data_IF_840737662232
#
_entry.id   IF_840737662232
#
_cell.length_a   1.000
_cell.length_b   1.000
_cell.length_c   1.000
_cell.angle_alpha   90.00
_cell.angle_beta   90.00
_cell.angle_gamma   90.00
#
_symmetry.space_group_name_H-M   'P 1'
#
loop_
_entity.id
_entity.type
_entity.pdbx_description
1 polymer ?
#
# COMPACT_ATOMS: atom_id res chain seq x y z
N UNK A 1 12.88 -16.34 -21.11
CA UNK A 1 11.96 -16.67 -19.89
C UNK A 1 11.24 -15.39 -20.02
N UNK A 2 9.91 -15.13 -19.07
CA UNK A 2 9.29 -14.31 -19.46
C UNK A 2 9.61 -13.44 -17.69
N UNK A 3 9.20 -11.53 -18.71
CA UNK A 3 10.10 -10.76 -17.33
C UNK A 3 9.25 -11.02 -15.80
N UNK A 4 9.97 -11.08 -15.04
CA UNK A 4 9.69 -11.09 -13.52
C UNK A 4 9.00 -9.58 -13.33
N UNK A 5 9.50 -8.53 -13.32
CA UNK A 5 9.05 -7.41 -13.19
C UNK A 5 8.18 -6.26 -13.98
N UNK A 6 7.36 -5.85 -14.57
CA UNK A 6 7.05 -4.55 -15.62
C UNK A 6 7.53 -3.26 -14.46
N UNK A 7 8.40 -2.63 -15.24
CA UNK A 7 8.86 -1.38 -15.24
C UNK A 7 7.76 -0.50 -15.89
N UNK A 8 7.54 0.79 -15.37
CA UNK A 8 6.42 1.87 -15.68
C UNK A 8 6.96 3.42 -15.57
N UNK A 9 7.21 3.52 -16.86
CA UNK A 9 7.78 4.93 -16.98
C UNK A 9 6.88 5.89 -17.12
N UNK A 10 6.98 6.63 -15.84
CA UNK A 10 5.49 7.84 -15.79
C UNK A 10 6.11 9.32 -15.55
N UNK A 11 7.30 9.65 -16.00
CA UNK A 11 8.28 9.84 -14.87
C UNK A 11 8.90 11.52 -15.63
N UNK A 12 7.73 12.12 -16.51
CA UNK A 12 8.38 13.87 -16.94
C UNK A 12 9.58 14.13 -17.79
N UNK A 13 10.02 13.19 -17.75
CA UNK A 13 11.53 13.17 -17.84
C UNK A 13 11.91 12.04 -18.50
N UNK A 14 13.48 11.99 -18.19
CA UNK A 14 14.13 10.23 -18.78
C UNK A 14 15.24 9.84 -17.70
N UNK A 15 14.52 9.06 -16.55
CA UNK A 15 14.93 8.45 -15.45
C UNK A 15 14.85 6.84 -15.71
N UNK A 16 14.67 6.04 -16.77
CA UNK A 16 14.25 4.91 -16.80
C UNK A 16 16.08 3.81 -16.69
N UNK A 17 17.11 5.04 -16.93
CA UNK A 17 18.07 3.97 -16.93
C UNK A 17 18.31 4.21 -14.99
N UNK A 18 17.72 4.91 -14.25
CA UNK A 18 18.50 5.07 -12.50
C UNK A 18 17.04 3.64 -12.15
N UNK A 19 16.54 3.54 -13.11
CA UNK A 19 15.71 1.48 -12.38
C UNK A 19 16.07 0.37 -13.40
N UNK A 20 16.39 0.52 -14.70
CA UNK A 20 16.90 -0.31 -15.63
C UNK A 20 17.94 -0.86 -14.82
N UNK A 21 19.36 0.11 -14.88
CA UNK A 21 20.23 -0.62 -14.62
C UNK A 21 20.79 -1.65 -13.39
N UNK A 22 20.41 -0.74 -12.29
CA UNK A 22 19.90 -1.94 -10.92
C UNK A 22 19.39 -2.75 -11.13
N UNK A 23 18.18 -3.20 -11.72
CA UNK A 23 17.51 -4.63 -11.93
C UNK A 23 18.63 -5.25 -12.91
N UNK A 24 19.17 -4.56 -13.91
CA UNK A 24 20.28 -5.33 -14.50
C UNK A 24 21.59 -6.00 -13.59
N UNK A 25 21.90 -5.32 -12.62
CA UNK A 25 23.08 -5.47 -11.73
C UNK A 25 22.61 -6.48 -10.76
N UNK A 26 21.28 -6.59 -10.07
CA UNK A 26 20.72 -7.88 -9.67
C UNK A 26 20.49 -9.47 -10.28
N UNK A 27 20.24 -8.78 -11.66
CA UNK A 27 19.93 -9.86 -12.54
C UNK A 27 18.27 -10.60 -12.73
N UNK A 28 17.79 -9.41 -12.10
CA UNK A 28 15.90 -9.66 -12.17
C UNK A 28 15.77 -8.83 -14.01
N UNK A 29 15.00 -9.84 -14.25
CA UNK A 29 14.36 -9.72 -15.99
C UNK A 29 13.09 -8.62 -15.56
N UNK A 30 13.38 -7.79 -16.27
CA UNK A 30 11.92 -6.61 -16.12
C UNK A 30 11.70 -6.72 -17.60
N UNK A 31 10.63 -5.83 -18.04
CA UNK A 31 10.59 -5.03 -19.16
C UNK A 31 9.85 -3.63 -18.89
N UNK A 32 10.09 -2.36 -19.86
CA UNK A 32 10.16 -1.26 -19.44
C UNK A 32 8.35 -0.62 -20.74
N UNK A 33 7.45 -0.16 -19.68
CA UNK A 33 6.54 0.46 -20.66
C UNK A 33 6.49 1.74 -19.90
N UNK A 34 6.44 2.83 -21.36
CA UNK A 34 6.30 4.36 -21.13
C UNK A 34 5.09 4.51 -21.17
N UNK A 35 4.78 5.11 -20.44
CA UNK A 35 3.45 5.58 -20.25
C UNK A 35 3.00 6.56 -21.31
N UNK A 36 3.69 7.34 -21.87
CA UNK A 36 3.71 8.25 -23.27
C UNK A 36 2.91 7.49 -24.35
N UNK A 37 3.37 6.09 -24.64
CA UNK A 37 2.90 5.11 -25.63
C UNK A 37 1.41 4.76 -25.40
N UNK A 38 1.25 5.19 -24.32
CA UNK A 38 -0.55 4.87 -24.46
C UNK A 38 -0.89 4.03 -23.04
N UNK A 39 -2.44 3.75 -22.33
CA UNK A 39 -2.72 3.13 -21.05
C UNK A 39 -2.23 1.90 -20.83
N UNK A 40 -1.46 1.61 -19.33
CA UNK A 40 -1.26 0.08 -19.36
C UNK A 40 -2.64 -0.66 -19.02
N UNK A 41 -2.72 -1.46 -19.92
CA UNK A 41 -3.61 -2.44 -19.85
C UNK A 41 -3.34 -3.93 -19.46
N UNK A 42 -4.50 -4.74 -18.65
CA UNK A 42 -4.07 -6.14 -17.94
C UNK A 42 -3.71 -7.20 -19.34
N UNK A 43 -3.67 -6.80 -20.44
CA UNK A 43 -2.81 -7.79 -21.77
C UNK A 43 -1.65 -7.46 -21.47
N UNK A 44 -1.09 -6.26 -21.41
CA UNK A 44 0.27 -5.98 -20.70
C UNK A 44 1.10 -6.76 -19.59
N UNK A 45 0.13 -6.94 -19.03
CA UNK A 45 1.29 -7.39 -17.29
C UNK A 45 0.92 -8.75 -17.26
N UNK A 46 -0.28 -9.66 -18.15
CA UNK A 46 -0.11 -10.94 -18.19
C UNK A 46 0.66 -11.63 -18.19
N UNK A 47 1.59 -11.17 -18.64
CA UNK A 47 2.61 -12.12 -18.88
C UNK A 47 3.90 -12.44 -18.08
N UNK A 48 3.71 -11.34 -17.28
CA UNK A 48 4.93 -11.04 -16.13
C UNK A 48 4.55 -12.07 -14.79
N UNK A 49 5.24 -12.68 -14.63
CA UNK A 49 5.57 -13.72 -13.03
C UNK A 49 5.36 -13.78 -12.14
N UNK A 50 5.86 -12.87 -11.62
CA UNK A 50 5.63 -12.45 -10.14
C UNK A 50 4.25 -11.42 -10.04
N UNK A 51 4.03 -10.73 -11.47
CA UNK A 51 2.74 -9.72 -10.77
C UNK A 51 3.52 -8.45 -10.02
N UNK A 52 4.19 -8.05 -10.93
CA UNK A 52 4.62 -6.72 -10.05
C UNK A 52 5.59 -5.64 -10.91
N UNK A 53 4.48 -4.37 -10.32
CA UNK A 53 4.73 -3.45 -11.43
C UNK A 53 5.77 -2.42 -10.63
N UNK A 54 6.81 -2.24 -10.86
CA UNK A 54 7.69 -1.18 -10.42
C UNK A 54 6.85 0.51 -11.33
N UNK A 55 6.67 1.48 -10.59
CA UNK A 55 6.00 2.57 -11.23
C UNK A 55 6.83 4.02 -10.78
N UNK A 56 7.24 4.72 -11.18
CA UNK A 56 7.89 5.51 -11.17
C UNK A 56 7.41 6.93 -11.65
N UNK A 57 7.26 8.02 -11.06
CA UNK A 57 6.39 9.27 -11.63
C UNK A 57 7.74 10.58 -11.64
N UNK A 58 8.71 10.17 -10.93
CA UNK A 58 10.25 11.12 -10.90
C UNK A 58 9.86 12.53 -10.48
N UNK A 59 9.56 13.46 -11.69
CA UNK A 59 9.58 14.87 -11.04
C UNK A 59 8.24 14.77 -11.26
N UNK A 60 7.55 14.68 -12.01
CA UNK A 60 6.06 14.93 -12.65
C UNK A 60 5.52 15.26 -11.07
N UNK A 61 4.70 16.72 -11.45
CA UNK A 61 4.49 17.58 -10.43
C UNK A 61 2.62 17.32 -10.70
N UNK A 62 2.17 17.11 -11.43
CA UNK A 62 0.66 17.00 -11.78
C UNK A 62 0.35 15.88 -12.46
N UNK A 63 -0.98 14.98 -12.36
CA UNK A 63 -1.23 13.77 -13.05
C UNK A 63 -0.07 12.97 -12.99
N UNK A 64 0.18 12.91 -11.81
CA UNK A 64 1.75 11.84 -11.24
C UNK A 64 0.70 10.17 -11.65
N UNK A 65 -0.27 10.55 -11.16
CA UNK A 65 -1.32 8.80 -11.62
C UNK A 65 -2.70 9.59 -12.41
N UNK A 66 -3.09 9.30 -13.60
CA UNK A 66 -4.11 9.59 -14.19
C UNK A 66 -5.08 8.52 -13.85
N UNK A 67 -6.42 9.21 -13.90
CA UNK A 67 -7.38 8.62 -13.18
C UNK A 67 -7.60 6.59 -13.81
N UNK A 68 -7.09 6.91 -15.31
CA UNK A 68 -7.48 4.98 -15.81
C UNK A 68 -6.15 4.19 -15.28
N UNK A 69 -5.33 4.78 -14.70
CA UNK A 69 -3.55 4.71 -13.70
C UNK A 69 -4.14 4.40 -12.44
N UNK A 70 -5.11 4.92 -11.49
CA UNK A 70 -5.75 4.70 -10.60
C UNK A 70 -6.73 3.77 -10.66
N UNK A 71 -7.30 3.34 -11.36
CA UNK A 71 -8.69 2.11 -11.71
C UNK A 71 -7.49 1.24 -12.19
N UNK A 72 -6.80 1.36 -12.52
CA UNK A 72 -5.88 0.27 -13.12
C UNK A 72 -5.24 -0.52 -11.87
N UNK A 73 -4.23 0.16 -11.36
CA UNK A 73 -3.69 0.15 -10.13
C UNK A 73 -4.51 -0.40 -8.97
N UNK A 74 -6.03 -0.07 -8.88
CA UNK A 74 -6.59 -0.81 -7.49
C UNK A 74 -6.84 -2.54 -7.86
N UNK A 75 -7.83 -2.22 -9.50
CA UNK A 75 -7.77 -3.55 -9.76
C UNK A 75 -6.59 -4.56 -9.65
N UNK A 76 -5.37 -3.89 -10.14
CA UNK A 76 -3.86 -4.90 -10.39
C UNK A 76 -3.79 -5.54 -8.69
N UNK A 77 -3.71 -4.25 -7.65
CA UNK A 77 -3.72 -5.07 -6.27
C UNK A 77 -4.59 -5.84 -6.03
N UNK A 78 -5.98 -5.46 -5.94
CA UNK A 78 -7.16 -6.41 -5.86
C UNK A 78 -6.83 -7.77 -6.32
N UNK A 79 -6.57 -7.83 -7.33
CA UNK A 79 -6.31 -9.19 -8.30
C UNK A 79 -4.74 -9.56 -7.97
N UNK A 80 -4.30 -9.67 -6.46
CA UNK A 80 -3.05 -10.07 -5.89
C UNK A 80 -1.73 -9.48 -6.47
N UNK A 81 -1.67 -8.78 -7.46
CA UNK A 81 -0.64 -7.74 -7.76
C UNK A 81 0.27 -7.30 -6.52
N UNK A 82 1.50 -6.82 -6.96
CA UNK A 82 2.19 -6.07 -6.40
C UNK A 82 3.29 -5.12 -7.27
N UNK A 83 3.13 -3.92 -6.40
CA UNK A 83 3.39 -2.39 -7.18
C UNK A 83 4.20 -1.44 -5.58
N UNK A 84 4.93 -1.24 -6.70
CA UNK A 84 6.29 -0.26 -5.88
C UNK A 84 5.79 0.89 -6.72
N UNK A 85 5.25 1.79 -6.40
CA UNK A 85 5.10 3.23 -6.53
C UNK A 85 6.08 4.61 -5.97
N UNK A 86 6.54 4.93 -6.93
CA UNK A 86 8.13 5.94 -6.15
C UNK A 86 8.04 7.10 -7.01
N UNK A 87 7.98 8.53 -6.38
CA UNK A 87 8.35 9.66 -6.95
C UNK A 87 8.03 10.68 -6.21
N UNK A 88 8.52 11.83 -6.26
CA UNK A 88 8.03 13.29 -5.66
C UNK A 88 6.22 13.62 -5.96
N UNK A 89 6.16 14.85 -5.11
CA UNK A 89 4.66 15.05 -5.68
C UNK A 89 3.95 14.38 -5.20
N UNK A 90 3.69 12.84 -5.84
CA UNK A 90 2.61 12.00 -5.33
C UNK A 90 1.49 12.36 -4.50
N UNK A 91 2.16 12.87 -3.33
CA UNK A 91 1.23 12.76 -1.93
C UNK A 91 0.41 13.91 -2.66
N UNK A 92 1.16 15.10 -2.22
CA UNK A 92 0.97 16.51 -3.21
C UNK A 92 -0.90 16.41 -4.34
N UNK A 93 -0.53 15.90 -5.35
CA UNK A 93 -1.26 15.50 -6.14
C UNK A 93 -2.34 14.65 -6.13
N UNK A 94 -2.09 13.14 -5.76
CA UNK A 94 -3.43 12.22 -5.26
C UNK A 94 -4.30 12.10 -4.02
N UNK A 95 -3.72 12.84 -3.01
CA UNK A 95 -3.95 12.58 -1.97
C UNK A 95 -5.67 12.54 -1.24
N UNK A 96 -6.29 13.35 -2.54
CA UNK A 96 -8.04 13.71 -1.96
C UNK A 96 -8.66 12.29 -2.94
N UNK A 97 -7.76 11.33 -3.75
CA UNK A 97 -8.34 10.69 -4.55
C UNK A 97 -8.93 8.95 -3.77
N UNK A 98 -9.88 8.18 -4.13
CA UNK A 98 -10.19 7.20 -3.82
C UNK A 98 -9.09 6.02 -3.98
N UNK A 99 -8.18 5.94 -4.60
CA UNK A 99 -7.05 5.59 -4.87
C UNK A 99 -6.17 5.51 -4.11
N UNK A 100 -5.41 6.83 -3.16
CA UNK A 100 -5.17 6.96 -1.78
C UNK A 100 -5.48 6.23 -0.79
N UNK A 101 -7.02 6.84 -0.66
CA UNK A 101 -7.80 6.13 0.62
C UNK A 101 -8.26 5.13 0.97
N UNK A 102 -8.04 4.25 -0.40
CA UNK A 102 -8.04 2.72 -0.11
C UNK A 102 -7.18 2.12 -0.26
N UNK A 103 -5.96 2.60 -0.62
CA UNK A 103 -4.88 1.60 -1.09
C UNK A 103 -3.31 2.34 -0.40
N UNK A 104 -3.14 3.66 -0.17
CA UNK A 104 -1.99 4.39 0.34
C UNK A 104 -2.48 4.96 2.31
N UNK A 105 -3.68 5.27 2.51
CA UNK A 105 -3.83 5.91 3.72
C UNK A 105 -3.41 6.99 4.44
N UNK A 106 -1.98 7.24 4.05
CA UNK A 106 -1.51 8.07 4.59
C UNK A 106 -1.81 9.31 4.70
N UNK A 107 -1.44 9.92 5.96
CA UNK A 107 -1.77 11.49 6.59
C UNK A 107 -0.70 11.92 6.33
N UNK A 108 -0.50 13.04 5.36
CA UNK A 108 0.59 13.89 5.08
C UNK A 108 1.33 15.06 6.00
N UNK A 109 2.41 15.03 6.40
CA UNK A 109 2.88 15.76 7.50
C UNK A 109 3.68 17.00 7.17
N UNK A 110 4.11 16.59 5.74
CA UNK A 110 5.09 17.79 5.07
C UNK A 110 5.85 17.53 4.24
N UNK A 111 6.16 18.06 3.48
CA UNK A 111 7.14 17.82 2.52
C UNK A 111 8.33 19.25 2.54
N UNK A 112 9.64 18.38 2.04
CA UNK A 112 10.46 19.32 1.43
C UNK A 112 12.22 18.44 1.31
N UNK A 113 13.84 18.84 0.95
CA UNK A 113 14.41 18.28 0.51
C UNK A 113 14.86 17.55 1.83
N UNK A 114 15.41 16.55 1.45
CA UNK A 114 16.19 15.39 2.54
C UNK A 114 17.53 15.06 1.86
N UNK A 115 18.60 15.71 2.17
CA UNK A 115 20.27 15.32 1.69
C UNK A 115 20.44 13.63 2.16
N UNK A 116 20.03 13.58 3.40
CA UNK A 116 19.95 12.18 3.89
C UNK A 116 18.43 11.47 4.85
N UNK A 117 18.25 10.18 4.02
CA UNK A 117 16.97 9.30 5.06
C UNK A 117 17.31 7.99 5.70
N UNK A 118 16.76 7.69 6.42
CA UNK A 118 17.05 6.27 7.36
C UNK A 118 16.85 5.54 6.84
N UNK A 119 16.89 4.33 6.31
CA UNK A 119 16.30 2.50 5.94
C UNK A 119 16.55 1.84 7.23
N UNK A 120 14.96 2.14 7.74
CA UNK A 120 15.00 1.38 9.08
C UNK A 120 14.22 -0.05 8.84
N UNK A 121 14.08 -0.76 7.58
CA UNK A 121 13.67 -2.14 7.35
C UNK A 121 14.79 -2.79 7.34
N UNK A 122 14.62 -3.83 8.03
CA UNK A 122 15.82 -4.88 8.30
C UNK A 122 17.37 -4.17 9.22
N UNK A 123 18.45 -4.27 8.51
CA UNK A 123 19.90 -3.29 9.38
C UNK A 123 19.44 -2.37 8.06
N UNK A 124 19.75 -1.14 9.59
CA UNK A 124 19.54 0.19 9.37
C UNK A 124 20.79 0.78 8.27
N UNK A 125 20.55 1.59 7.34
CA UNK A 125 21.52 2.21 6.66
C UNK A 125 20.99 3.73 6.46
N UNK A 126 21.68 4.38 5.53
CA UNK A 126 21.70 6.04 5.26
C UNK A 126 21.13 5.82 3.56
N UNK A 127 19.86 6.37 3.67
CA UNK A 127 19.22 6.71 1.74
C UNK A 127 20.52 7.83 1.35
N UNK A 128 21.12 8.17 0.77
CA UNK A 128 21.43 10.07 0.53
C UNK A 128 20.42 10.12 -0.81
N UNK A 129 20.52 11.63 -0.78
CA UNK A 129 19.21 11.54 -2.50
C UNK A 129 20.72 12.35 -3.09
N UNK A 130 21.55 12.24 -2.76
CA UNK A 130 22.51 13.02 -3.45
C UNK A 130 23.87 12.68 -3.84
N UNK A 131 24.71 12.79 -4.60
CA UNK A 131 26.00 12.18 -5.22
C UNK A 131 26.27 11.16 -6.08
N UNK A 132 26.85 10.02 -6.31
CA UNK A 132 27.75 10.00 -7.37
C UNK A 132 25.89 8.90 -7.93
N UNK A 133 25.67 8.58 -8.89
CA UNK A 133 24.09 7.70 -9.22
C UNK A 133 23.22 8.55 -9.21
N UNK A 134 22.87 9.49 -8.18
CA UNK A 134 21.92 10.32 -7.65
C UNK A 134 21.26 11.39 -9.39
N UNK A 135 19.73 11.73 -9.43
CA UNK A 135 19.59 12.03 -10.80
C UNK A 135 19.45 13.61 -9.56
N UNK A 136 19.39 13.85 -8.90
CA UNK A 136 19.95 15.25 -7.88
C UNK A 136 18.55 16.19 -8.17
N UNK A 137 17.42 15.60 -8.39
CA UNK A 137 16.35 15.98 -8.51
C UNK A 137 15.46 16.22 -6.98
N UNK A 138 15.35 15.59 -6.31
CA UNK A 138 14.85 15.34 -5.18
C UNK A 138 14.41 16.45 -4.56
N UNK A 139 13.15 17.56 -4.35
CA UNK A 139 12.75 18.32 -4.27
C UNK A 139 11.53 18.53 -3.66
N UNK A 140 10.67 17.79 -3.79
CA UNK A 140 9.31 17.45 -2.87
C UNK A 140 9.48 16.16 -2.14
N UNK A 141 9.83 15.69 -0.92
CA UNK A 141 9.86 14.20 -0.35
C UNK A 141 8.84 14.54 0.89
N UNK A 142 7.57 13.85 0.10
CA UNK A 142 6.59 14.05 1.61
C UNK A 142 7.30 13.05 3.11
N UNK A 143 6.63 13.40 4.44
CA UNK A 143 6.66 12.86 4.98
C UNK A 143 5.39 12.46 5.84
N UNK A 144 4.95 11.39 6.42
CA UNK A 144 3.58 10.77 6.63
C UNK A 144 3.60 10.07 8.10
N UNK A 145 2.66 9.98 8.34
CA UNK A 145 1.80 8.89 9.35
C UNK A 145 1.19 8.28 8.26
N UNK A 146 1.92 6.49 8.20
CA UNK A 146 1.12 5.52 7.66
C UNK A 146 0.37 5.01 8.61
N UNK A 147 -0.68 4.00 7.57
CA UNK A 147 -2.37 3.56 8.41
C UNK A 147 -1.18 2.28 9.50
N UNK A 148 -1.93 2.24 9.87
CA UNK A 148 -1.72 0.86 11.10
C UNK A 148 -1.19 -0.72 10.96
N UNK A 149 -1.71 -0.87 9.61
CA UNK A 149 -0.91 -2.22 9.11
C UNK A 149 0.09 -2.07 8.34
N UNK A 150 0.72 -0.50 7.88
CA UNK A 150 1.55 -0.14 7.18
C UNK A 150 3.02 -0.58 8.33
N UNK A 151 3.92 -1.38 7.08
CA UNK A 151 5.43 -1.82 7.95
C UNK A 151 6.17 -0.42 7.45
N UNK A 152 7.09 -0.11 7.81
CA UNK A 152 8.08 1.44 7.69
C UNK A 152 9.09 1.00 7.24
N UNK A 153 9.41 1.65 6.12
CA UNK A 153 10.77 1.53 5.71
C UNK A 153 12.43 2.76 5.52
N UNK A 154 11.48 3.66 5.31
CA UNK A 154 12.17 4.81 4.94
C UNK A 154 11.32 5.92 6.09
N UNK A 155 12.58 6.94 6.57
CA UNK A 155 11.98 7.95 7.84
C UNK A 155 13.31 8.66 7.86
N UNK A 156 12.68 10.00 7.91
CA UNK A 156 13.38 11.14 7.76
C UNK A 156 14.41 11.61 8.66
N UNK A 157 13.91 11.07 10.25
CA UNK A 157 15.16 11.16 11.33
C UNK A 157 14.41 9.73 12.30
N UNK A 158 15.47 9.27 12.67
CA UNK A 158 15.37 8.20 13.96
C UNK A 158 14.97 8.31 14.63
N UNK A 159 15.05 9.78 15.54
CA UNK A 159 14.11 10.10 17.00
C UNK A 159 12.40 10.25 16.80
N UNK A 160 12.02 9.95 15.45
CA UNK A 160 10.70 10.04 15.43
C UNK A 160 10.33 9.24 14.18
N UNK A 161 9.78 8.01 13.92
CA UNK A 161 9.87 7.00 13.63
C UNK A 161 8.64 6.43 12.53
N UNK A 162 7.28 7.72 13.28
CA UNK A 162 5.83 7.19 13.17
C UNK A 162 5.20 8.39 12.24
N UNK A 163 5.92 9.74 12.29
CA UNK A 163 4.97 10.86 12.10
C UNK A 163 6.24 11.34 10.88
N UNK A 164 7.12 10.54 10.07
CA UNK A 164 7.62 11.20 9.42
C UNK A 164 8.49 10.28 8.29
N UNK A 165 7.71 8.83 7.84
CA UNK A 165 7.82 7.83 7.21
C UNK A 165 7.65 8.61 5.73
N UNK A 166 8.77 8.63 5.34
CA UNK A 166 8.74 8.72 3.62
C UNK A 166 8.64 7.25 2.33
N UNK A 167 9.09 6.00 3.26
CA UNK A 167 8.34 5.22 2.51
C UNK A 167 8.17 4.05 3.29
N UNK A 168 7.01 3.49 3.08
CA UNK A 168 6.55 1.70 3.62
C UNK A 168 5.80 1.09 2.87
N UNK A 169 5.63 -0.51 3.08
CA UNK A 169 4.97 -1.32 2.07
C UNK A 169 3.37 -1.65 3.39
N UNK A 170 2.27 -1.79 2.40
CA UNK A 170 1.50 -2.83 2.84
C UNK A 170 0.84 -4.03 2.44
N UNK A 171 0.12 -5.21 2.57
CA UNK A 171 -0.55 -6.47 2.25
C UNK A 171 -1.99 -5.96 2.61
N UNK A 172 -2.36 -6.64 1.07
CA UNK A 172 -3.87 -6.31 1.44
C UNK A 172 -4.51 -7.99 0.55
N UNK A 173 -5.47 -8.43 1.07
CA UNK A 173 -6.00 -9.23 1.12
C UNK A 173 -5.49 -9.94 -0.66
N UNK A 174 -5.71 -11.36 -0.90
CA UNK A 174 -5.99 -11.72 -2.41
C UNK A 174 -3.98 -11.95 -2.93
N UNK A 175 -3.34 -11.46 -1.73
CA UNK A 175 -1.90 -11.69 -1.54
C UNK A 175 -1.20 -9.94 -2.44
N UNK A 176 -2.15 -9.01 -2.78
CA UNK A 176 -2.02 -7.87 -3.22
C UNK A 176 -1.00 -7.35 -2.51
N UNK A 177 -0.01 -6.40 -2.83
CA UNK A 177 0.65 -5.30 -2.08
C UNK A 177 1.02 -3.96 -2.62
N UNK A 178 1.36 -2.95 -1.91
CA UNK A 178 1.91 -1.86 -2.12
C UNK A 178 3.44 -2.00 -1.18
N UNK A 179 4.10 -1.04 -1.74
CA UNK A 179 5.42 -0.36 -1.74
C UNK A 179 4.86 1.42 -1.63
N UNK A 180 4.69 2.25 -1.08
CA UNK A 180 4.78 3.70 -0.96
C UNK A 180 6.10 4.47 -1.46
N UNK A 181 6.42 5.23 -1.75
CA UNK A 181 7.77 6.22 -1.54
C UNK A 181 7.41 7.02 -2.13
N UNK A 182 7.23 8.45 -1.19
CA UNK A 182 7.39 9.80 -1.56
C UNK A 182 8.70 10.41 -1.97
N UNK A 183 10.17 9.34 -1.70
CA UNK A 183 11.01 9.61 -2.58
C UNK A 183 10.81 8.91 -3.64
N UNK A 184 11.56 9.61 -4.97
CA UNK A 184 11.30 9.54 -6.05
C UNK A 184 13.11 8.64 -5.80
N UNK A 185 12.75 6.97 -6.45
CA UNK A 185 14.11 6.43 -6.30
C UNK A 185 15.13 7.02 -7.14
N UNK A 186 15.37 7.61 -8.75
CA UNK A 186 16.15 7.88 -9.33
C UNK A 186 17.09 8.86 -8.55
N UNK A 187 16.08 9.30 -7.18
CA UNK A 187 17.05 10.67 -6.41
C UNK A 187 18.47 9.90 -5.87
N UNK A 188 18.10 8.33 -5.22
CA UNK A 188 19.03 7.52 -4.86
C UNK A 188 20.39 7.98 -5.26
N UNK A 189 21.57 8.09 -4.61
CA UNK A 189 22.94 8.29 -5.19
C UNK A 189 23.84 7.91 -3.88
N UNK A 190 25.07 8.02 -4.09
CA UNK A 190 26.47 7.94 -2.76
C UNK A 190 27.21 8.87 -2.87
N UNK A 191 27.37 9.47 -1.89
CA UNK A 191 27.90 10.75 -1.27
C UNK A 191 29.64 9.88 -0.32
N UNK A 192 30.12 10.09 -1.24
CA UNK A 192 31.81 9.74 -1.44
C UNK A 192 31.53 8.37 -1.04
N UNK A 193 32.60 7.18 -0.25
CA UNK A 193 32.52 5.86 -0.14
C UNK A 193 32.47 5.41 1.13
N UNK A 194 31.08 5.98 1.68
CA UNK A 194 30.68 5.10 2.98
C UNK A 194 30.12 3.64 2.25
N UNK A 195 30.34 3.03 3.10
CA UNK A 195 29.27 1.41 3.14
C UNK A 195 28.06 1.72 4.16
N UNK A 196 28.04 2.35 4.61
CA UNK A 196 26.93 2.69 5.76
C UNK A 196 25.83 2.93 4.78
N UNK A 197 25.81 3.87 3.24
CA UNK A 197 24.76 4.23 2.24
C UNK A 197 24.32 2.83 1.83
N UNK A 198 23.02 3.09 1.84
CA UNK A 198 22.17 2.24 0.64
C UNK A 198 22.50 2.08 -0.50
N UNK A 199 22.43 1.53 -1.29
CA UNK A 199 22.97 1.57 -3.05
C UNK A 199 21.54 1.69 -3.42
N UNK A 200 21.07 2.21 -4.28
CA UNK A 200 19.53 1.57 -5.41
C UNK A 200 19.65 0.13 -5.53
N UNK A 201 20.91 -0.28 -6.09
CA UNK A 201 20.90 -1.70 -6.16
C UNK A 201 20.40 -2.80 -4.71
N UNK A 202 20.94 -2.78 -3.93
CA UNK A 202 20.99 -3.15 -2.35
C UNK A 202 19.10 -2.25 -2.27
N UNK A 203 18.85 -1.60 -2.03
CA UNK A 203 17.11 -1.15 -2.14
C UNK A 203 16.33 -2.52 -2.67
N UNK A 204 16.67 -2.29 -4.27
CA UNK A 204 15.99 -3.03 -5.26
C UNK A 204 15.74 -4.60 -4.96
N UNK A 205 16.79 -4.75 -4.39
CA UNK A 205 16.92 -6.72 -4.11
C UNK A 205 15.88 -6.65 -3.12
N UNK A 206 16.25 -5.53 -1.93
CA UNK A 206 15.08 -5.53 -0.83
C UNK A 206 13.87 -5.62 -1.16
N UNK A 207 13.53 -5.45 -2.28
CA UNK A 207 11.56 -4.92 -2.65
C UNK A 207 11.54 -6.23 -3.73
N UNK A 208 12.11 -7.03 -4.50
CA UNK A 208 12.41 -8.21 -4.64
C UNK A 208 12.18 -9.41 -3.81
N UNK A 209 13.04 -8.83 -2.87
CA UNK A 209 12.94 -10.67 -1.39
C UNK A 209 11.70 -10.70 -0.46
N UNK A 210 11.18 -9.42 0.05
CA UNK A 210 9.58 -8.60 -0.18
C UNK A 210 8.77 -8.90 -1.08
N UNK A 211 8.77 -9.65 -2.03
CA UNK A 211 7.97 -9.92 -2.50
C UNK A 211 7.94 -11.39 -3.13
N UNK A 212 8.63 -12.00 -2.87
CA UNK A 212 9.21 -13.43 -3.16
C UNK A 212 8.61 -14.03 -1.52
N UNK A 213 9.25 -13.28 -0.47
CA UNK A 213 9.28 -14.17 0.78
C UNK A 213 7.70 -14.31 0.95
N UNK A 214 6.20 -14.09 0.14
CA UNK A 214 5.09 -14.26 -0.10
C UNK A 214 4.28 -15.55 -0.40
N UNK A 215 5.62 -15.91 -1.60
CA UNK A 215 5.37 -17.51 -2.21
C UNK A 215 4.90 -18.65 -1.13
N UNK A 216 5.80 -18.39 0.35
CA UNK A 216 4.84 -19.35 1.60
C UNK A 216 3.64 -19.02 2.40
N UNK A 217 2.65 -18.68 1.09
CA UNK A 217 1.40 -19.27 1.41
C UNK A 217 0.79 -20.51 0.73
N UNK A 218 0.57 -21.37 1.76
CA UNK A 218 0.27 -22.93 0.81
C UNK A 218 -0.61 -23.02 -0.65
N UNK A 219 0.16 -23.58 -1.86
CA UNK A 219 -1.04 -23.49 -2.46
C UNK A 219 -2.04 -24.23 -2.68
N UNK A 220 -2.20 -24.99 -1.42
CA UNK A 220 -3.35 -25.80 -0.82
C UNK A 220 -4.07 -25.18 0.51
N UNK A 221 -4.28 -24.05 0.42
CA UNK A 221 -5.18 -23.13 1.26
C UNK A 221 -7.08 -23.10 0.20
N UNK A 222 -7.35 -24.31 0.37
CA UNK A 222 -8.57 -24.49 -0.26
C UNK A 222 -9.10 -23.26 -0.86
N UNK A 223 -9.38 -22.77 -1.77
CA UNK A 223 -10.03 -21.55 -2.35
C UNK A 223 -10.87 -20.67 -0.86
N UNK A 224 -9.82 -19.96 -0.36
CA UNK A 224 -10.31 -18.99 0.15
C UNK A 224 -11.33 -18.17 -0.26
N UNK A 225 -12.79 -17.96 0.61
CA UNK A 225 -13.49 -17.74 -0.42
C UNK A 225 -13.58 -15.88 -0.33
N UNK A 226 -13.61 -15.10 -1.75
CA UNK A 226 -13.40 -13.77 -1.64
C UNK A 226 -13.55 -12.67 -0.58
N UNK A 227 -12.70 -12.05 -0.09
CA UNK A 227 -12.82 -11.74 1.29
C UNK A 227 -14.06 -10.53 1.56
N UNK A 228 -14.51 -10.75 2.60
CA UNK A 228 -15.26 -9.66 3.62
C UNK A 228 -14.44 -8.52 4.61
N UNK A 229 -13.79 -7.45 4.09
CA UNK A 229 -14.13 -6.49 4.96
C UNK A 229 -15.09 -5.82 5.65
N UNK A 230 -14.69 -5.38 7.04
CA UNK A 230 -15.78 -4.91 7.89
C UNK A 230 -14.65 -3.90 8.82
N UNK A 231 -14.83 -2.71 8.39
CA UNK A 231 -14.43 -1.36 9.83
C UNK A 231 -15.35 -1.07 10.00
N UNK A 232 -14.71 -0.16 11.50
CA UNK A 232 -16.24 0.17 12.35
C UNK A 232 -15.49 1.85 13.00
N UNK A 233 -15.92 2.92 12.64
CA UNK A 233 -15.45 4.00 12.88
C UNK A 233 -16.55 4.75 13.82
N UNK A 234 -16.04 5.82 14.49
CA UNK A 234 -15.18 5.61 16.15
C UNK A 234 -14.98 4.39 16.10
N UNK A 235 -13.57 3.75 16.50
CA UNK A 235 -13.93 2.61 17.38
C UNK A 235 -12.41 3.00 18.50
N UNK A 236 -12.37 2.92 19.71
CA UNK A 236 -13.37 2.99 20.29
C UNK A 236 -14.57 3.75 20.54
N UNK A 237 -16.20 3.56 20.63
CA UNK A 237 -17.02 4.72 20.51
C UNK A 237 -17.84 4.85 21.54
N UNK A 238 -18.71 5.78 21.88
CA UNK A 238 -19.26 6.16 23.53
C UNK A 238 -20.65 6.47 22.86
N UNK A 239 -21.36 7.08 22.03
CA UNK A 239 -22.37 6.89 20.94
C UNK A 239 -23.12 5.87 19.98
N UNK A 240 -21.97 6.19 18.72
CA UNK A 240 -22.70 4.82 18.24
C UNK A 240 -21.54 5.15 17.15
N UNK A 241 -21.29 3.98 16.46
CA UNK A 241 -20.05 3.72 15.13
C UNK A 241 -20.73 3.54 14.06
N UNK A 242 -20.32 3.88 12.96
CA UNK A 242 -20.43 3.64 11.28
C UNK A 242 -19.71 2.20 11.09
N UNK A 243 -20.55 1.40 10.89
CA UNK A 243 -20.20 -0.30 10.34
C UNK A 243 -19.60 0.11 9.27
N UNK A 244 -18.54 -0.34 8.17
CA UNK A 244 -18.53 -0.17 6.56
C UNK A 244 -18.13 -1.95 6.74
N UNK A 245 -18.95 -2.54 5.37
CA UNK A 245 -18.39 -3.91 5.27
C UNK A 245 -18.08 -3.80 3.62
N UNK A 246 -17.26 -4.48 3.23
CA UNK A 246 -17.72 -4.69 1.84
C UNK A 246 -16.88 -6.12 1.24
N UNK A 247 -17.74 -6.92 0.79
CA UNK A 247 -17.59 -8.90 0.27
C UNK A 247 -17.59 -8.37 -1.38
N UNK A 248 -16.95 -9.22 -1.73
CA UNK A 248 -16.80 -10.20 -2.97
C UNK A 248 -17.98 -10.71 -4.00
N UNK A 249 -18.91 -10.71 -2.30
CA UNK A 249 -19.96 -11.47 -2.93
C UNK A 249 -21.55 -10.80 -1.73
N UNK A 250 -22.81 -10.84 -2.67
CA UNK A 250 -23.65 -10.49 -2.08
C UNK A 250 -23.71 -11.29 -0.28
N UNK A 251 -24.35 -10.24 -0.06
CA UNK A 251 -23.99 -10.53 2.00
C UNK A 251 -25.20 -11.00 2.01
N UNK A 252 -25.60 -11.17 3.29
CA UNK A 252 -26.73 -12.12 3.87
C UNK A 252 -27.30 -11.60 4.98
N UNK A 253 -26.01 -11.92 6.35
CA UNK A 253 -26.24 -11.09 7.39
C UNK A 253 -25.28 -10.55 8.17
N UNK A 254 -25.82 -9.33 9.14
CA UNK A 254 -24.88 -8.85 10.00
C UNK A 254 -25.22 -9.29 11.13
N UNK A 255 -24.64 -8.95 12.25
CA UNK A 255 -24.61 -9.49 13.49
C UNK A 255 -24.05 -8.61 14.39
N UNK A 256 -24.11 -8.82 15.50
CA UNK A 256 -23.39 -7.96 16.54
C UNK A 256 -23.58 -9.01 17.64
N UNK A 257 -22.54 -9.44 18.50
CA UNK A 257 -22.21 -10.28 19.35
C UNK A 257 -21.53 -9.66 20.80
N UNK A 258 -21.87 -9.96 21.91
CA UNK A 258 -21.14 -9.86 23.24
C UNK A 258 -20.06 -10.91 23.02
N UNK A 259 -19.15 -10.66 23.74
CA UNK A 259 -18.27 -11.35 24.50
C UNK A 259 -18.17 -12.84 24.81
N UNK A 260 -19.62 -13.33 25.33
CA UNK A 260 -19.77 -14.40 25.61
C UNK A 260 -20.66 -15.17 24.29
N UNK A 261 -20.52 -14.24 23.12
CA UNK A 261 -20.82 -14.80 21.77
C UNK A 261 -22.73 -14.50 22.02
N UNK A 262 -23.36 -13.62 22.69
CA UNK A 262 -24.89 -13.76 22.87
C UNK A 262 -25.19 -12.41 21.84
N UNK A 263 -26.12 -13.14 21.12
CA UNK A 263 -26.48 -11.96 20.17
C UNK A 263 -26.98 -10.41 20.77
N UNK A 264 -26.70 -9.06 20.07
CA UNK A 264 -27.04 -8.11 20.80
C UNK A 264 -28.08 -7.58 19.38
N UNK A 265 -27.52 -7.32 18.46
CA UNK A 265 -28.11 -7.04 17.51
C UNK A 265 -27.96 -8.04 15.62
N UNK A 266 -29.13 -8.08 14.83
CA UNK A 266 -28.79 -8.61 13.61
C UNK A 266 -29.52 -7.60 12.29
N UNK A 267 -29.14 -7.82 11.34
CA UNK A 267 -29.99 -7.33 10.17
C UNK A 267 -29.51 -7.98 8.86
N UNK A 268 -29.96 -8.70 8.16
CA UNK A 268 -30.07 -8.68 6.79
C UNK A 268 -29.47 -8.00 5.70
N UNK A 269 -28.81 -7.88 4.76
CA UNK A 269 -27.93 -7.63 4.21
C UNK A 269 -27.84 -7.79 2.84
N UNK A 270 -27.84 -6.85 2.01
CA UNK A 270 -27.99 -7.33 0.21
C UNK A 270 -26.85 -6.58 -0.47
N UNK A 271 -26.62 -6.61 -1.36
CA UNK A 271 -25.30 -6.19 -2.08
C UNK A 271 -23.62 -6.57 -1.59
N UNK A 272 -23.13 -6.10 -2.13
CA UNK A 272 -21.80 -6.33 -1.88
C UNK A 272 -21.21 -5.72 -0.88
N UNK A 273 -22.34 -4.08 -0.70
CA UNK A 273 -20.89 -3.07 0.53
C UNK A 273 -22.29 -2.49 0.75
N UNK A 274 -22.05 -2.31 1.78
CA UNK A 274 -22.81 -1.64 2.86
C UNK A 274 -22.09 -0.49 4.09
N UNK A 275 -22.91 0.52 4.30
CA UNK A 275 -22.63 0.92 5.41
C UNK A 275 -24.12 1.29 6.57
N UNK A 276 -23.69 0.76 7.69
CA UNK A 276 -24.84 0.93 8.95
C UNK A 276 -23.93 1.79 9.64
N UNK A 277 -24.93 2.30 10.65
CA UNK A 277 -24.70 2.91 11.60
C UNK A 277 -25.21 2.29 13.28
N UNK A 278 -24.39 1.42 14.00
CA UNK A 278 -25.00 1.06 15.03
C UNK A 278 -24.79 2.01 16.44
N UNK A 279 -26.00 2.04 16.90
CA UNK A 279 -26.52 2.55 18.36
C UNK A 279 -26.72 1.52 19.23
N UNK A 280 -25.80 1.44 20.12
CA UNK A 280 -26.28 0.83 21.46
C UNK A 280 -27.46 1.07 22.04
N UNK A 281 -27.92 0.15 22.60
CA UNK A 281 -28.89 0.76 23.45
C UNK A 281 -29.08 0.76 24.57
N UNK A 282 -30.20 1.67 25.25
CA UNK A 282 -29.78 1.96 27.10
C UNK A 282 -29.54 0.61 28.20
N UNK A 283 -29.57 -0.17 27.83
CA UNK A 283 -29.62 -1.33 28.52
C UNK A 283 -27.97 -2.22 28.27
N UNK A 284 -27.78 -1.54 27.07
CA UNK A 284 -25.97 -2.66 26.83
C UNK A 284 -24.98 -1.55 27.26
N UNK A 285 -24.29 -2.61 28.14
CA UNK A 285 -23.09 -2.18 29.10
C UNK A 285 -22.22 -1.80 27.98
N UNK A 286 -20.86 -1.13 28.65
CA UNK A 286 -19.40 -0.92 28.26
C UNK A 286 -18.70 -2.00 27.95
N UNK A 287 -17.89 -2.46 26.97
CA UNK A 287 -17.47 -3.31 26.42
C UNK A 287 -16.95 -3.75 25.39
N UNK A 288 -16.09 -5.20 24.84
CA UNK A 288 -15.77 -5.67 23.67
C UNK A 288 -17.27 -6.02 23.10
N UNK A 289 -17.41 -5.80 21.85
CA UNK A 289 -18.84 -6.24 21.21
C UNK A 289 -18.10 -6.79 19.78
N UNK A 290 -18.26 -7.91 19.28
CA UNK A 290 -17.84 -9.12 17.52
C UNK A 290 -19.06 -8.41 16.97
N UNK A 291 -18.64 -7.53 15.69
CA UNK A 291 -19.51 -7.67 14.37
C UNK A 291 -19.01 -8.88 13.50
N UNK A 292 -20.22 -9.80 13.35
CA UNK A 292 -20.24 -10.87 12.34
C UNK A 292 -20.57 -10.93 11.23
N UNK A 293 -20.43 -10.92 9.58
CA UNK A 293 -20.95 -10.81 8.65
C UNK A 293 -20.45 -12.33 7.85
N UNK A 294 -22.20 -12.72 7.55
CA UNK A 294 -22.19 -13.99 6.66
C UNK A 294 -22.47 -13.49 5.00
N UNK A 295 -21.77 -14.36 4.58
CA UNK A 295 -22.04 -14.04 2.88
C UNK A 295 -22.02 -15.97 2.74
N UNK A 296 -22.12 -15.98 1.36
CA UNK A 296 -23.35 -17.16 0.65
C UNK A 296 -22.30 -18.96 1.68
N UNK A 297 -20.89 -18.81 1.40
CA UNK A 297 -19.73 -19.44 2.08
C UNK A 297 -18.91 -19.12 2.82
N UNK A 298 -19.06 -17.70 3.50
CA UNK A 298 -18.21 -17.34 4.19
C UNK A 298 -18.72 -16.34 5.52
N UNK A 299 -17.99 -16.70 6.83
CA UNK A 299 -18.21 -15.43 7.68
C UNK A 299 -16.99 -14.80 8.08
N UNK A 300 -17.14 -13.96 8.50
CA UNK A 300 -16.01 -12.55 8.44
C UNK A 300 -16.05 -12.18 9.95
N UNK A 301 -15.41 -11.64 10.86
CA UNK A 301 -15.82 -10.74 11.96
C UNK A 301 -14.15 -9.48 12.52
N UNK A 302 -15.39 -8.83 12.90
CA UNK A 302 -14.50 -7.19 13.23
C UNK A 302 -15.14 -7.01 14.57
N UNK A 303 -13.76 -6.54 15.34
CA UNK A 303 -14.10 -6.11 17.02
C UNK A 303 -14.20 -4.97 17.28
N UNK A 304 -15.07 -4.26 17.78
CA UNK A 304 -15.70 -3.03 18.38
C UNK A 304 -15.81 -2.81 20.06
N UNK A 305 -15.53 -2.12 20.63
CA UNK A 305 -15.26 -1.13 21.42
C UNK A 305 -16.10 0.08 21.91
N UNK A 306 -17.08 -0.70 22.99
CA UNK A 306 -18.00 0.61 23.34
C UNK A 306 -17.74 0.84 24.93
N UNK A 307 -17.68 2.14 25.15
CA UNK A 307 -17.45 2.51 26.01
C UNK A 307 -18.77 3.81 26.48
N UNK A 308 -19.65 3.41 27.22
CA UNK A 308 -20.15 4.26 27.78
C UNK A 308 -20.33 5.64 29.25
#
# INVERSE_FOLDING_TARGET
PAPDILLVQDDGGDYGEYFSAPMESIGVKFSMWNRERGELTSDIVAPFQMKTILWFTGDEEIYTLADDDMDFLADFIDGGGKLILTGQYIAEDISGSDFWDDYISADVCGSGEATYLHDIWGIHKIVATAGNGSALNQVSIDWMVPPDDAEIWIVKNLLETDTNVVAFGRNFYGGGKILFSSLGFEGIGKIGVSTLQETRSELFQKFVEWFDTAAIFDENLEKMPQNISISAFPNPFNDRCLIAIRSGENMGTMEILDIRGNLVYRQNQDGTRTNFVWKPDENTSSGIFFIRVNCRENNAFSKIIYLK
#
